data_IF_401776986358
#
_entry.id   IF_401776986358
#
_cell.length_a   1.000
_cell.length_b   1.000
_cell.length_c   1.000
_cell.angle_alpha   90.00
_cell.angle_beta   90.00
_cell.angle_gamma   90.00
#
_symmetry.space_group_name_H-M   'P 1'
#
loop_
_entity.id
_entity.type
_entity.pdbx_description
1 polymer ?
#
# COMPACT_ATOMS: atom_id res chain seq x y z
N UNK A 1 4.14 -32.22 14.96
CA UNK A 1 3.34 -30.97 15.28
C UNK A 1 4.00 -29.87 14.44
N UNK A 2 3.55 -29.53 13.06
CA UNK A 2 4.29 -28.38 12.47
C UNK A 2 3.93 -27.40 13.01
N UNK A 3 4.83 -26.36 12.90
CA UNK A 3 5.08 -24.91 13.56
C UNK A 3 4.56 -24.37 12.86
N UNK A 4 2.85 -23.82 12.58
CA UNK A 4 2.46 -23.12 12.04
C UNK A 4 3.34 -21.81 12.61
N UNK A 5 3.46 -21.22 11.36
CA UNK A 5 4.67 -19.99 11.11
C UNK A 5 3.66 -18.74 11.27
N UNK A 6 4.05 -18.08 12.22
CA UNK A 6 3.15 -16.71 12.40
C UNK A 6 3.74 -15.72 12.06
N UNK A 7 3.39 -15.05 11.09
CA UNK A 7 3.91 -14.26 10.33
C UNK A 7 3.21 -12.46 11.38
N UNK A 8 3.56 -11.25 10.92
CA UNK A 8 3.41 -9.98 11.39
C UNK A 8 3.18 -9.08 10.30
N UNK A 9 2.31 -8.60 9.53
CA UNK A 9 2.38 -7.78 8.60
C UNK A 9 1.82 -6.27 8.99
N UNK A 10 2.81 -5.58 9.17
CA UNK A 10 3.13 -4.09 10.16
C UNK A 10 2.11 -3.29 8.76
N UNK A 11 0.92 -2.38 9.68
CA UNK A 11 0.70 -1.15 9.49
C UNK A 11 1.49 -0.11 8.32
N UNK A 12 0.99 0.26 7.54
CA UNK A 12 1.85 0.86 6.37
C UNK A 12 1.64 2.69 6.02
N UNK A 13 2.82 3.11 6.13
CA UNK A 13 2.42 4.50 5.85
C UNK A 13 3.21 5.05 4.44
N UNK A 14 1.91 5.64 4.16
CA UNK A 14 2.73 6.25 2.60
C UNK A 14 2.12 7.78 2.42
N UNK A 15 3.62 8.82 2.52
CA UNK A 15 3.40 10.13 2.29
C UNK A 15 3.21 10.81 1.12
N UNK A 16 2.04 11.15 0.75
CA UNK A 16 1.47 11.92 -0.52
C UNK A 16 2.48 13.24 -1.20
N UNK A 17 3.57 13.37 -0.54
CA UNK A 17 4.74 13.53 -1.54
C UNK A 17 5.43 13.10 -2.22
N UNK A 18 5.52 11.82 -1.58
CA UNK A 18 6.43 10.33 -2.58
C UNK A 18 5.46 9.64 -3.55
N UNK A 19 4.06 9.79 -2.96
CA UNK A 19 3.18 9.25 -4.42
C UNK A 19 3.25 10.09 -5.42
N UNK A 20 3.37 11.79 -5.16
CA UNK A 20 3.89 12.98 -6.37
C UNK A 20 4.92 12.39 -7.00
N UNK A 21 5.68 12.24 -6.36
CA UNK A 21 7.34 12.43 -6.27
C UNK A 21 6.98 10.44 -8.24
N UNK A 22 6.53 9.97 -7.38
CA UNK A 22 6.32 8.25 -8.30
C UNK A 22 5.57 8.77 -9.23
N UNK A 23 4.78 9.33 -9.50
CA UNK A 23 3.68 9.88 -10.61
C UNK A 23 4.80 10.78 -11.65
N UNK A 24 5.26 11.76 -10.82
CA UNK A 24 6.03 12.83 -11.98
C UNK A 24 7.49 11.85 -12.48
N UNK A 25 8.19 10.82 -11.56
CA UNK A 25 9.10 10.34 -12.12
C UNK A 25 8.39 9.08 -12.87
N UNK A 26 7.37 9.00 -13.02
CA UNK A 26 7.07 7.64 -14.15
C UNK A 26 5.78 8.18 -14.74
N UNK A 27 6.29 8.78 -15.80
CA UNK A 27 5.72 9.31 -17.60
C UNK A 27 4.59 8.18 -17.85
N UNK A 28 3.47 8.43 -18.11
CA UNK A 28 2.79 7.18 -18.39
C UNK A 28 2.14 5.82 -17.36
N UNK A 29 2.27 6.07 -15.97
CA UNK A 29 1.97 5.43 -15.06
C UNK A 29 0.34 5.16 -15.70
N UNK A 30 -0.02 4.21 -15.03
CA UNK A 30 -1.30 3.36 -15.00
C UNK A 30 -1.74 2.78 -13.74
N UNK A 31 -0.84 2.25 -12.83
CA UNK A 31 -1.19 2.16 -11.39
C UNK A 31 0.01 1.81 -10.84
N UNK A 32 -0.41 1.74 -9.38
CA UNK A 32 1.23 1.69 -8.55
C UNK A 32 0.84 0.06 -8.40
N UNK A 33 1.75 -0.82 -8.00
CA UNK A 33 2.18 -1.60 -7.63
C UNK A 33 3.10 -1.91 -6.29
N UNK A 34 2.62 -2.74 -5.47
CA UNK A 34 3.04 -3.10 -3.80
C UNK A 34 3.48 -4.09 -4.30
N UNK A 35 4.69 -4.38 -3.83
CA UNK A 35 5.65 -5.94 -3.40
C UNK A 35 5.77 -5.77 -2.01
N UNK A 36 6.04 -7.21 -1.51
CA UNK A 36 6.99 -7.29 -0.59
C UNK A 36 7.89 -7.20 -0.34
N UNK A 37 8.65 -6.51 0.79
CA UNK A 37 10.36 -6.39 1.21
C UNK A 37 10.78 -6.65 2.44
N UNK A 38 11.57 -7.29 2.96
CA UNK A 38 12.38 -7.42 3.91
C UNK A 38 13.46 -6.10 4.17
N UNK A 39 13.28 -5.40 5.17
CA UNK A 39 14.43 -4.19 5.36
C UNK A 39 15.85 -4.92 5.42
N UNK A 40 15.87 -5.72 6.80
CA UNK A 40 17.07 -7.03 6.25
C UNK A 40 16.57 -8.21 6.78
N UNK A 41 16.84 -9.25 6.11
CA UNK A 41 16.66 -10.79 6.10
C UNK A 41 17.26 -11.27 7.72
N UNK A 42 18.24 -10.68 8.12
CA UNK A 42 18.60 -10.93 9.46
C UNK A 42 18.24 -10.46 10.70
N UNK A 43 17.48 -10.15 10.62
CA UNK A 43 16.63 -9.55 11.47
C UNK A 43 15.47 -9.09 12.02
N UNK A 44 15.05 -9.85 12.87
CA UNK A 44 13.48 -10.32 13.26
C UNK A 44 12.67 -9.28 13.77
N UNK A 45 13.40 -8.24 14.34
CA UNK A 45 13.03 -6.84 14.69
C UNK A 45 12.43 -5.84 13.50
N UNK A 46 13.04 -6.14 12.33
CA UNK A 46 12.64 -5.14 11.28
C UNK A 46 11.18 -5.77 10.49
N UNK A 47 10.15 -4.59 10.24
CA UNK A 47 9.08 -5.03 9.42
C UNK A 47 9.08 -5.37 8.32
N UNK A 48 8.23 -6.33 7.61
CA UNK A 48 7.93 -7.03 6.34
C UNK A 48 6.81 -5.33 5.72
N UNK A 49 7.92 -4.70 4.88
CA UNK A 49 7.44 -3.58 4.41
C UNK A 49 6.92 -3.65 3.00
N UNK A 50 6.07 -2.31 2.13
CA UNK A 50 5.49 -2.86 0.86
C UNK A 50 6.91 -1.91 0.29
N UNK A 51 7.29 -2.29 -0.43
CA UNK A 51 8.06 -0.92 -2.32
C UNK A 51 6.79 -0.98 -3.19
N UNK A 52 6.47 0.58 -3.66
CA UNK A 52 6.24 1.03 -4.63
C UNK A 52 6.41 1.17 -5.87
N UNK A 53 6.19 0.38 -6.93
CA UNK A 53 6.71 0.90 -8.49
C UNK A 53 5.35 1.32 -8.98
N UNK A 54 5.64 2.21 -10.18
CA UNK A 54 4.42 2.39 -11.14
C UNK A 54 4.61 1.45 -11.89
N UNK A 55 3.30 1.00 -12.85
CA UNK A 55 3.30 -0.07 -13.67
C UNK A 55 3.25 1.20 -15.03
N UNK A 56 3.49 1.32 -15.92
CA UNK A 56 3.45 1.72 -17.02
C UNK A 56 2.87 1.43 -18.48
N UNK A 57 1.27 2.06 -18.94
CA UNK A 57 1.46 1.30 -20.22
C UNK A 57 0.76 2.15 -21.31
N UNK A 58 0.92 2.21 -22.48
CA UNK A 58 2.17 1.20 -22.70
C UNK A 58 3.61 2.09 -22.55
N UNK A 59 4.68 1.45 -22.47
CA UNK A 59 5.30 0.10 -23.07
C UNK A 59 5.21 -1.00 -22.43
N UNK A 60 4.13 -1.46 -21.34
CA UNK A 60 4.19 -2.60 -20.11
C UNK A 60 5.49 -2.43 -19.42
N UNK A 61 6.33 -1.82 -18.74
CA UNK A 61 7.32 -1.48 -18.24
C UNK A 61 6.90 -1.27 -16.41
N UNK A 62 7.92 -1.61 -15.92
CA UNK A 62 7.85 -1.07 -13.97
C UNK A 62 8.76 -0.08 -14.01
N UNK A 63 7.98 1.41 -13.57
CA UNK A 63 9.53 2.54 -13.36
C UNK A 63 10.95 1.44 -12.52
N UNK A 64 12.03 2.83 -12.97
CA UNK A 64 13.05 2.52 -12.25
C UNK A 64 12.82 3.61 -10.95
N UNK A 65 12.31 4.24 -10.78
CA UNK A 65 12.13 4.86 -8.98
C UNK A 65 11.25 4.01 -8.66
N UNK A 66 10.96 3.96 -7.38
CA UNK A 66 10.44 3.34 -6.18
C UNK A 66 10.07 4.05 -5.07
N UNK A 67 9.58 3.81 -4.03
CA UNK A 67 9.48 4.38 -2.59
C UNK A 67 9.35 2.74 -1.95
N UNK A 68 9.77 2.85 -0.97
CA UNK A 68 9.36 1.88 0.16
C UNK A 68 8.37 2.89 1.15
N UNK A 69 7.65 1.77 1.77
CA UNK A 69 6.41 2.58 2.83
C UNK A 69 6.55 2.39 4.03
N UNK A 70 6.56 2.99 4.97
CA UNK A 70 7.10 3.54 6.32
C UNK A 70 6.49 2.39 7.40
N UNK A 71 6.71 2.06 8.56
CA UNK A 71 5.87 1.17 9.82
C UNK A 71 4.87 2.58 10.03
N UNK A 72 3.88 2.37 10.34
CA UNK A 72 3.04 3.31 10.88
C UNK A 72 2.20 2.73 12.33
N UNK A 73 3.35 3.42 13.51
CA UNK A 73 3.12 3.50 14.60
C UNK A 73 3.34 2.14 15.34
N UNK A 74 3.93 0.92 14.79
CA UNK A 74 4.11 -0.36 15.06
C UNK A 74 2.89 -1.45 15.49
N UNK A 75 1.87 -1.13 14.62
CA UNK A 75 0.47 -1.01 14.06
C UNK A 75 0.53 -2.62 13.78
N UNK A 76 0.44 -3.68 13.61
CA UNK A 76 0.77 -4.99 13.03
C UNK A 76 -0.86 -5.99 13.09
N UNK A 77 -0.91 -7.02 12.26
CA UNK A 77 -2.22 -7.89 12.54
C UNK A 77 -1.40 -9.10 11.94
N UNK A 78 -1.20 -10.33 13.17
CA UNK A 78 -0.48 -11.05 13.50
C UNK A 78 -1.69 -12.41 12.94
N UNK A 79 -0.67 -12.99 11.44
CA UNK A 79 -1.09 -14.20 10.99
C UNK A 79 -0.53 -15.59 11.10
N UNK A 80 -1.38 -16.80 11.48
CA UNK A 80 -0.81 -17.99 11.69
C UNK A 80 -1.62 -18.58 10.09
N UNK A 81 -0.86 -19.79 9.37
CA UNK A 81 -1.07 -20.55 8.82
C UNK A 81 -0.73 -20.29 6.99
N UNK A 82 -1.23 -20.96 6.27
CA UNK A 82 -0.83 -20.51 4.69
C UNK A 82 -1.65 -18.94 3.91
N UNK A 83 -0.31 -18.41 3.88
CA UNK A 83 -0.55 -16.92 3.60
C UNK A 83 -0.50 -16.95 1.92
N UNK A 84 -1.34 -15.94 1.29
CA UNK A 84 -0.93 -15.86 -0.30
C UNK A 84 -0.05 -14.63 -0.02
N UNK A 85 0.71 -14.21 -0.75
CA UNK A 85 1.32 -12.80 -0.67
C UNK A 85 1.92 -12.14 -1.66
N UNK A 86 0.79 -12.13 -2.86
CA UNK A 86 0.98 -11.16 -4.29
C UNK A 86 1.05 -10.04 -4.45
N UNK A 87 1.32 -9.40 -5.50
CA UNK A 87 1.82 -8.20 -5.24
C UNK A 87 0.37 -7.01 -5.15
N UNK A 88 0.31 -6.21 -5.04
CA UNK A 88 -1.38 -5.44 -4.53
C UNK A 88 -1.28 -4.52 -5.29
N UNK A 89 -2.13 -3.81 -5.67
CA UNK A 89 -2.27 -3.23 -7.23
C UNK A 89 -3.58 -2.08 -6.81
N UNK A 90 -3.29 -0.70 -6.86
CA UNK A 90 -4.02 1.09 -6.79
C UNK A 90 -3.55 1.23 -8.10
N UNK A 91 -4.93 1.08 -8.88
CA UNK A 91 -4.74 2.33 -10.27
C UNK A 91 -4.71 3.68 -10.03
N UNK A 92 -4.23 4.45 -11.13
CA UNK A 92 -3.62 5.49 -11.04
C UNK A 92 -4.78 6.67 -10.97
N UNK A 93 -6.41 6.20 -11.00
CA UNK A 93 -7.08 6.70 -11.11
C UNK A 93 -7.77 6.79 -9.73
N UNK A 94 -7.49 5.92 -9.15
CA UNK A 94 -8.09 5.59 -7.46
C UNK A 94 -6.75 5.74 -6.36
N UNK A 95 -5.69 5.92 -6.85
CA UNK A 95 -4.81 6.53 -6.34
C UNK A 95 -5.13 8.36 -6.55
N UNK A 96 -4.65 8.80 -7.04
CA UNK A 96 -5.48 10.34 -7.64
C UNK A 96 -6.63 10.67 -6.94
N UNK A 97 -7.73 9.94 -6.75
CA UNK A 97 -8.85 10.00 -5.61
C UNK A 97 -8.42 10.40 -4.69
N UNK A 98 -8.08 9.00 -3.97
CA UNK A 98 -7.40 9.13 -2.79
C UNK A 98 -6.81 10.53 -2.03
N UNK A 99 -5.89 11.05 -3.07
CA UNK A 99 -4.68 11.77 -2.31
C UNK A 99 -5.18 13.24 -2.80
N UNK A 100 -6.06 13.66 -3.94
CA UNK A 100 -6.93 14.80 -4.42
C UNK A 100 -8.15 14.99 -3.81
N UNK A 101 -8.84 14.65 -3.24
CA UNK A 101 -10.23 14.22 -2.91
C UNK A 101 -10.53 15.06 -1.55
N UNK A 102 -10.80 16.42 -1.49
CA UNK A 102 -10.41 17.53 -0.36
C UNK A 102 -11.53 16.44 1.01
N UNK A 103 -11.36 16.66 1.86
CA UNK A 103 -13.06 16.75 2.69
C UNK A 103 -13.48 18.05 3.20
N UNK A 104 -14.55 17.64 3.81
CA UNK A 104 -15.63 18.63 3.84
C UNK A 104 -15.24 20.19 4.28
N UNK A 105 -14.16 19.88 5.06
CA UNK A 105 -13.53 21.28 5.03
C UNK A 105 -12.52 21.98 4.04
N UNK A 106 -12.15 21.29 3.21
CA UNK A 106 -11.57 21.53 1.40
C UNK A 106 -10.42 21.09 2.16
N UNK A 107 -9.83 20.27 2.92
CA UNK A 107 -8.77 19.69 3.24
C UNK A 107 -8.43 17.93 2.93
N UNK A 108 -7.29 18.33 2.35
CA UNK A 108 -6.45 16.99 1.54
C UNK A 108 -5.93 16.53 2.58
N UNK A 109 -5.29 15.24 2.42
CA UNK A 109 -4.81 13.85 2.90
C UNK A 109 -3.25 14.42 3.38
N UNK A 110 -2.45 14.13 4.37
CA UNK A 110 -0.94 13.79 4.05
C UNK A 110 0.06 13.17 3.70
N UNK A 111 -0.55 12.28 4.17
CA UNK A 111 -0.54 10.54 4.14
C UNK A 111 -1.37 9.44 4.20
N UNK A 112 -1.08 8.22 3.30
CA UNK A 112 -2.21 7.17 3.50
C UNK A 112 -1.43 6.36 4.42
N UNK A 113 -2.31 5.07 5.02
CA UNK A 113 -2.27 4.34 5.82
C UNK A 113 -3.20 3.27 5.25
N UNK A 114 -1.91 2.31 4.64
CA UNK A 114 -2.20 0.50 4.05
C UNK A 114 -2.07 -0.54 5.40
N UNK A 115 -3.83 -0.66 5.40
CA UNK A 115 -4.42 -1.14 6.82
C UNK A 115 -3.72 -2.92 6.60
N UNK A 116 -3.37 -4.11 6.80
CA UNK A 116 -3.10 -5.41 6.15
C UNK A 116 -3.91 -6.01 6.54
N UNK A 117 -5.18 -6.76 5.64
CA UNK A 117 -6.37 -7.59 5.44
C UNK A 117 -6.21 -8.93 5.11
N UNK A 118 -6.87 -9.69 5.12
CA UNK A 118 -6.87 -11.32 4.02
C UNK A 118 -7.98 -11.95 3.88
N UNK A 119 -8.27 -11.94 2.39
CA UNK A 119 -9.41 -12.45 1.97
C UNK A 119 -9.60 -13.39 2.29
N UNK A 120 -11.09 -14.30 1.86
CA UNK A 120 -11.41 -15.78 2.00
C UNK A 120 -10.69 -16.88 1.69
N UNK A 121 -9.67 -16.54 0.30
CA UNK A 121 -8.59 -16.99 -0.40
C UNK A 121 -7.61 -17.16 0.15
N UNK A 122 -7.15 -16.63 1.47
CA UNK A 122 -5.94 -16.32 2.05
C UNK A 122 -4.86 -15.70 1.69
N UNK A 123 -5.22 -14.67 0.26
CA UNK A 123 -4.68 -13.73 0.10
C UNK A 123 -4.36 -11.92 0.99
N UNK A 124 -3.31 -11.76 1.30
CA UNK A 124 -2.95 -10.36 1.82
C UNK A 124 -3.56 -9.33 0.74
N UNK A 125 -4.18 -8.55 1.63
CA UNK A 125 -4.44 -6.97 0.39
C UNK A 125 -3.90 -6.46 1.91
N UNK A 126 -4.66 -4.84 1.23
CA UNK A 126 -4.64 -3.81 2.27
C UNK A 126 -5.70 -2.61 2.05
N UNK A 127 -6.36 -2.24 3.00
CA UNK A 127 -6.90 -1.16 3.12
C UNK A 127 -6.44 -0.09 2.99
N UNK A 128 -6.84 1.08 1.93
CA UNK A 128 -6.21 1.89 2.25
C UNK A 128 -7.05 3.48 2.91
N UNK A 129 -6.51 3.99 4.05
CA UNK A 129 -7.17 4.49 5.11
C UNK A 129 -6.28 6.24 4.59
N UNK A 130 -6.91 7.37 4.39
CA UNK A 130 -6.66 8.79 4.50
C UNK A 130 -6.37 9.37 5.92
N UNK A 131 -5.55 9.94 5.87
CA UNK A 131 -5.10 10.58 7.54
C UNK A 131 -4.72 12.11 6.65
N UNK A 132 -5.17 13.04 8.02
CA UNK A 132 -4.59 14.48 8.31
C UNK A 132 -3.40 14.48 9.38
N UNK A 133 -2.42 15.31 9.09
CA UNK A 133 -1.43 15.26 10.40
C UNK A 133 -1.89 16.37 10.79
N UNK A 134 -2.34 16.29 12.38
CA UNK A 134 -2.75 17.44 13.32
C UNK A 134 -1.77 17.52 14.04
N UNK A 135 -1.71 18.90 14.59
CA UNK A 135 -0.67 19.35 16.13
C UNK A 135 -1.31 18.61 17.38
N UNK A 136 -2.35 17.95 17.35
CA UNK A 136 -3.04 17.23 18.43
C UNK A 136 -2.44 15.24 17.91
N UNK A 137 -2.45 14.96 17.01
CA UNK A 137 -2.25 13.92 16.74
C UNK A 137 -3.04 13.48 14.96
N UNK A 138 -2.68 12.10 14.59
CA UNK A 138 -3.16 11.99 13.11
C UNK A 138 -4.65 11.53 12.67
N UNK A 139 -5.03 12.42 12.31
CA UNK A 139 -7.06 12.25 12.09
C UNK A 139 -7.07 11.79 10.60
N UNK A 140 -8.04 10.43 11.52
CA UNK A 140 -8.49 9.95 9.98
C UNK A 140 -9.58 10.89 8.88
N UNK A 141 -9.05 10.76 7.68
CA UNK A 141 -10.02 11.67 7.11
C UNK A 141 -11.33 10.59 6.15
N UNK A 142 -12.24 11.00 6.29
CA UNK A 142 -13.19 10.18 5.22
C UNK A 142 -13.05 9.62 3.86
N UNK A 143 -13.04 8.73 3.43
CA UNK A 143 -12.71 8.03 2.13
C UNK A 143 -13.77 8.32 0.87
N UNK A 144 -13.37 8.55 -0.10
CA UNK A 144 -13.74 9.02 -1.76
C UNK A 144 -14.84 8.49 -1.67
N UNK A 145 -16.26 8.51 -1.61
CA UNK A 145 -17.64 8.03 -1.92
C UNK A 145 -17.93 6.30 -1.41
N UNK A 146 -17.11 5.56 -1.56
CA UNK A 146 -16.65 4.04 -1.24
C UNK A 146 -15.07 3.74 -0.92
N UNK A 147 -14.95 2.74 -0.18
CA UNK A 147 -13.24 2.50 0.27
C UNK A 147 -12.51 1.53 -0.94
N UNK A 148 -11.38 2.33 -0.58
CA UNK A 148 -10.44 1.74 -1.83
C UNK A 148 -9.36 0.98 -0.63
N UNK A 149 -9.28 -0.21 -1.57
CA UNK A 149 -8.20 -1.52 -1.22
C UNK A 149 -7.51 -1.44 -2.34
N UNK A 150 -6.24 -2.02 -1.61
CA UNK A 150 -5.62 -2.78 -2.48
C UNK A 150 -6.24 -4.19 -3.02
N UNK A 151 -5.66 -4.47 -4.61
CA UNK A 151 -6.46 -5.51 -5.68
C UNK A 151 -4.99 -6.73 -5.44
N UNK A 152 -4.93 -7.68 -4.78
CA UNK A 152 -4.12 -8.70 -4.93
C UNK A 152 -3.84 -8.75 -6.10
N UNK A 153 -3.05 -8.87 -7.25
CA UNK A 153 -2.74 -9.32 -8.33
C UNK A 153 -3.25 -9.96 -9.58
N UNK A 154 -4.23 -9.63 -10.04
CA UNK A 154 -4.65 -11.25 -10.99
C UNK A 154 -3.63 -11.89 -11.11
N UNK A 155 -3.93 -13.74 -11.70
CA UNK A 155 -2.77 -14.21 -12.39
C UNK A 155 -2.73 -13.65 -13.73
N UNK A 156 -0.96 -13.61 -13.91
CA UNK A 156 -0.70 -13.31 -14.71
C UNK A 156 -0.93 -13.77 -16.29
N UNK A 157 -2.28 -13.42 -16.66
CA UNK A 157 -2.79 -13.57 -18.36
C UNK A 157 -1.82 -13.49 -19.32
N UNK A 158 -1.38 -14.52 -19.21
CA UNK A 158 -0.29 -15.31 -20.59
C UNK A 158 -1.18 -14.72 -21.76
N UNK A 159 -0.82 -13.59 -22.55
CA UNK A 159 -1.56 -13.59 -23.93
C UNK A 159 -0.42 -13.85 -24.79
#
# INVERSE_FOLDING_TARGET
MEEIQTLKFFWLKYEISAIQALINNSPGIDSFVFSYFFAATDDDSKPLQLISYAHMSPPNQYSSYYDTLEDYNNNALELSGPLIMSNNVISLADMLLLINTPDPDGDKPDYLVFIPNVNDTRHIYYDVNRYKRSGTGDVHQPDPSAPINTNPSPPATIS
#
